data_IF_877581218855
#
_entry.id   IF_877581218855
#
_cell.length_a   1.000
_cell.length_b   1.000
_cell.length_c   1.000
_cell.angle_alpha   90.00
_cell.angle_beta   90.00
_cell.angle_gamma   90.00
#
_symmetry.space_group_name_H-M   'P 1'
#
loop_
_entity.id
_entity.type
_entity.pdbx_description
1 polymer ?
#
# COMPACT_ATOMS: atom_id res chain seq x y z
N UNK A 1 54.47 -26.39 46.98
CA UNK A 1 52.95 -27.15 46.72
C UNK A 1 52.08 -25.79 46.50
N UNK A 2 51.19 -26.15 45.62
CA UNK A 2 49.74 -25.29 45.48
C UNK A 2 50.00 -23.60 44.61
N UNK A 3 49.21 -23.44 43.48
CA UNK A 3 48.00 -23.91 42.41
C UNK A 3 48.59 -22.53 41.74
N UNK A 4 48.17 -22.84 40.31
CA UNK A 4 47.68 -22.59 39.16
C UNK A 4 46.52 -21.44 39.16
N UNK A 5 47.46 -20.30 38.46
CA UNK A 5 46.39 -19.49 37.58
C UNK A 5 46.08 -19.92 36.27
N UNK A 6 44.57 -19.86 35.80
CA UNK A 6 44.12 -20.58 34.78
C UNK A 6 44.03 -18.94 33.63
N UNK A 7 44.40 -19.96 32.98
CA UNK A 7 44.40 -19.53 31.33
C UNK A 7 42.82 -19.61 30.71
N UNK A 8 41.95 -18.81 31.01
CA UNK A 8 40.74 -18.51 30.66
C UNK A 8 40.80 -17.79 29.30
N UNK A 9 41.25 -18.70 27.95
CA UNK A 9 41.06 -17.83 26.50
C UNK A 9 40.60 -18.40 25.73
N UNK A 10 39.91 -17.89 24.70
CA UNK A 10 39.13 -18.73 23.88
C UNK A 10 38.50 -19.81 23.42
N UNK A 11 36.80 -19.32 23.60
CA UNK A 11 36.57 -20.31 22.93
C UNK A 11 34.61 -19.44 22.99
N UNK A 12 34.75 -18.26 22.40
CA UNK A 12 32.84 -17.78 22.44
C UNK A 12 32.84 -17.79 20.85
N UNK A 13 32.28 -18.67 20.42
CA UNK A 13 31.36 -18.64 19.20
C UNK A 13 30.90 -17.07 18.31
N UNK A 14 31.50 -16.46 17.72
CA UNK A 14 30.88 -16.05 16.22
C UNK A 14 30.21 -16.25 15.23
N UNK A 15 28.78 -16.76 15.88
CA UNK A 15 27.59 -17.34 14.81
C UNK A 15 26.58 -15.70 14.69
N UNK A 16 27.26 -14.48 13.92
CA UNK A 16 26.19 -13.54 13.73
C UNK A 16 25.27 -14.20 12.42
N UNK A 17 24.43 -14.61 13.03
CA UNK A 17 23.28 -15.21 11.80
C UNK A 17 22.34 -14.45 10.76
N UNK A 18 22.90 -14.48 9.52
CA UNK A 18 23.00 -13.76 8.49
C UNK A 18 21.29 -13.91 8.90
N UNK A 19 20.51 -13.35 9.90
CA UNK A 19 18.76 -13.21 9.22
C UNK A 19 18.72 -12.63 8.19
N UNK A 20 18.90 -13.16 6.58
CA UNK A 20 18.30 -12.48 5.52
C UNK A 20 16.77 -11.88 5.85
N UNK A 21 16.47 -10.99 6.01
CA UNK A 21 14.86 -10.57 5.60
C UNK A 21 14.53 -10.82 4.29
N UNK A 22 13.83 -12.04 4.38
CA UNK A 22 13.12 -12.30 3.43
C UNK A 22 11.68 -10.83 3.11
N UNK A 23 11.49 -9.91 1.97
CA UNK A 23 10.54 -9.37 2.06
C UNK A 23 9.32 -9.99 2.14
N UNK A 24 8.50 -9.65 3.70
CA UNK A 24 6.93 -10.35 3.70
C UNK A 24 6.11 -9.86 2.38
N UNK A 25 5.22 -11.19 2.17
CA UNK A 25 4.36 -10.65 1.00
C UNK A 25 3.55 -9.29 1.26
N UNK A 26 3.31 -9.11 0.15
CA UNK A 26 2.40 -7.36 0.04
C UNK A 26 1.06 -7.79 -0.96
N UNK A 27 0.10 -6.85 -0.99
CA UNK A 27 -0.85 -6.96 -1.54
C UNK A 27 -0.05 -5.61 -2.84
N UNK A 28 -0.55 -5.85 -4.04
CA UNK A 28 -0.61 -5.55 -5.04
C UNK A 28 -2.13 -4.19 -5.01
N UNK A 29 -1.89 -3.48 -5.09
CA UNK A 29 -2.90 -2.07 -5.24
C UNK A 29 -2.15 -1.07 -5.96
N UNK A 30 -2.78 -0.55 -7.48
CA UNK A 30 -2.60 0.58 -8.29
C UNK A 30 -4.02 1.15 -8.37
N UNK A 31 -3.78 2.59 -8.32
CA UNK A 31 -4.77 3.67 -8.83
C UNK A 31 -4.43 4.45 -10.18
N UNK A 32 -5.26 4.22 -11.05
CA UNK A 32 -4.73 4.88 -12.37
C UNK A 32 -5.61 5.77 -13.14
N UNK A 33 -5.30 7.24 -13.36
CA UNK A 33 -4.41 7.87 -13.18
C UNK A 33 -3.85 8.02 -11.30
N UNK A 34 -2.85 8.34 -11.08
CA UNK A 34 -2.49 8.07 -9.29
C UNK A 34 -1.53 10.45 -9.25
N UNK A 35 -1.66 10.80 -10.55
CA UNK A 35 -1.71 11.98 -10.59
C UNK A 35 -2.29 12.66 -11.70
N UNK A 36 -3.01 13.66 -11.65
CA UNK A 36 -3.39 14.72 -12.93
C UNK A 36 -3.42 16.09 -12.61
N UNK A 37 -3.51 16.61 -13.78
CA UNK A 37 -3.43 18.11 -13.64
C UNK A 37 -5.03 18.36 -13.17
N UNK A 38 -4.76 19.64 -12.51
CA UNK A 38 -6.06 19.77 -11.15
C UNK A 38 -6.83 20.46 -12.69
N UNK A 39 -6.54 21.05 -13.67
CA UNK A 39 -7.60 21.41 -14.79
C UNK A 39 -8.00 20.03 -15.83
N UNK A 40 -8.22 18.74 -15.08
CA UNK A 40 -8.78 17.60 -15.53
C UNK A 40 -9.49 16.76 -15.19
N UNK A 41 -9.62 17.84 -13.86
CA UNK A 41 -11.10 17.00 -13.11
C UNK A 41 -12.24 17.59 -12.97
N UNK A 42 -12.92 16.88 -12.92
CA UNK A 42 -13.25 16.21 -12.00
C UNK A 42 -12.76 14.77 -13.37
N UNK A 43 -12.23 13.20 -12.72
CA UNK A 43 -12.10 12.33 -13.91
C UNK A 43 -12.21 11.16 -13.23
N UNK A 44 -12.41 10.20 -14.44
CA UNK A 44 -12.88 8.94 -14.00
C UNK A 44 -11.45 7.98 -13.69
N UNK A 45 -11.11 6.92 -12.84
CA UNK A 45 -10.19 6.32 -12.50
C UNK A 45 -10.31 5.02 -12.72
N UNK A 46 -9.15 4.01 -12.41
CA UNK A 46 -9.39 2.89 -12.41
C UNK A 46 -8.74 2.43 -11.38
N UNK A 47 -8.92 1.16 -10.38
CA UNK A 47 -8.35 0.38 -9.85
C UNK A 47 -8.02 -0.94 -9.88
N UNK A 48 -6.96 -1.45 -10.01
CA UNK A 48 -6.21 -3.09 -9.75
C UNK A 48 -5.55 -3.27 -8.76
N UNK A 49 -5.93 -4.70 -8.36
CA UNK A 49 -5.71 -5.24 -7.54
C UNK A 49 -5.45 -6.46 -7.09
N UNK A 50 -3.84 -7.14 -6.12
CA UNK A 50 -3.68 -8.28 -6.31
C UNK A 50 -3.27 -8.93 -4.46
N UNK A 51 -4.37 -9.78 -3.87
CA UNK A 51 -4.19 -10.14 -2.54
C UNK A 51 -3.68 -11.52 -2.62
N UNK A 52 -3.77 -12.37 -3.90
CA UNK A 52 -3.08 -13.59 -3.44
C UNK A 52 -2.05 -14.17 -3.06
N UNK A 53 -0.60 -12.53 -3.11
CA UNK A 53 0.85 -13.13 -2.01
C UNK A 53 0.36 -13.39 -0.97
N UNK A 54 -0.98 -12.68 -0.08
CA UNK A 54 -1.37 -12.83 0.96
C UNK A 54 -2.15 -14.22 1.49
N UNK A 55 -2.24 -14.77 0.25
CA UNK A 55 -3.37 -16.24 0.91
C UNK A 55 -4.57 -15.61 0.54
N UNK A 56 -5.21 -14.62 0.74
CA UNK A 56 -6.47 -14.15 0.44
C UNK A 56 -7.77 -14.23 -0.80
N UNK A 57 -8.41 -14.62 -0.73
CA UNK A 57 -9.47 -15.24 -1.63
C UNK A 57 -10.16 -13.92 -2.35
N UNK A 58 -10.22 -13.05 -1.51
CA UNK A 58 -11.41 -12.11 -1.60
C UNK A 58 -10.73 -10.40 -0.72
N UNK A 59 -10.97 -9.61 -1.89
CA UNK A 59 -10.50 -8.29 -1.04
C UNK A 59 -11.89 -6.92 -1.39
N UNK A 60 -12.04 -6.00 -1.16
CA UNK A 60 -13.19 -4.85 -0.85
C UNK A 60 -11.84 -3.67 -1.40
N UNK A 61 -12.76 -2.60 -1.91
CA UNK A 61 -12.28 -1.55 -2.31
C UNK A 61 -13.23 -0.52 -1.77
N UNK A 62 -12.66 0.07 -1.01
CA UNK A 62 -13.38 1.46 -0.67
C UNK A 62 -13.23 2.57 -1.13
N UNK A 63 -14.06 3.36 -1.32
CA UNK A 63 -13.61 4.88 -1.06
C UNK A 63 -13.94 6.07 -0.18
N UNK A 64 -13.53 6.98 -0.27
CA UNK A 64 -13.03 7.70 0.76
C UNK A 64 -12.87 9.16 0.01
N UNK A 65 -13.79 10.06 0.20
CA UNK A 65 -13.57 11.35 -0.82
C UNK A 65 -14.14 12.20 0.24
N UNK A 66 -13.00 13.32 0.46
CA UNK A 66 -13.21 14.25 1.56
C UNK A 66 -14.31 15.20 1.66
N UNK A 67 -14.59 15.31 2.84
CA UNK A 67 -16.10 15.42 3.80
C UNK A 67 -17.19 14.51 3.35
N UNK A 68 -16.48 13.08 2.74
CA UNK A 68 -17.92 12.58 2.70
C UNK A 68 -17.35 11.26 3.77
N UNK A 69 -18.20 9.96 4.55
CA UNK A 69 -18.02 9.15 4.87
C UNK A 69 -17.99 8.06 3.79
N UNK A 70 -16.83 7.19 3.96
CA UNK A 70 -16.30 5.97 3.30
C UNK A 70 -17.68 5.06 2.56
N UNK A 71 -17.67 4.57 1.52
CA UNK A 71 -18.31 3.85 0.75
C UNK A 71 -17.81 2.53 0.25
N UNK A 72 -18.43 1.38 0.37
CA UNK A 72 -18.13 0.17 -0.48
C UNK A 72 -18.45 0.31 -1.91
N UNK A 73 -17.02 0.47 -2.75
CA UNK A 73 -17.09 1.02 -4.18
C UNK A 73 -17.27 -1.02 -4.93
N UNK A 74 -16.15 -1.55 -4.79
CA UNK A 74 -16.51 -2.77 -5.62
C UNK A 74 -15.59 -3.69 -4.32
N UNK A 75 -16.07 -4.70 -4.17
CA UNK A 75 -15.24 -6.05 -3.93
C UNK A 75 -15.76 -7.22 -4.86
N UNK A 76 -14.99 -8.14 -4.54
CA UNK A 76 -14.18 -9.38 -5.97
C UNK A 76 -13.23 -10.31 -5.34
N UNK A 77 -12.90 -11.26 -6.29
CA UNK A 77 -11.83 -12.24 -5.71
C UNK A 77 -10.82 -11.91 -5.88
N UNK A 78 -9.76 -12.60 -5.62
CA UNK A 78 -8.30 -11.99 -5.18
C UNK A 78 -7.37 -11.04 -5.54
N UNK A 79 -8.02 -11.44 -7.55
CA UNK A 79 -7.34 -10.25 -8.57
C UNK A 79 -8.74 -9.75 -8.72
N UNK A 80 -8.58 -8.64 -9.30
CA UNK A 80 -9.77 -7.35 -10.25
C UNK A 80 -9.17 -6.00 -10.42
N UNK A 81 -10.21 -5.41 -11.24
CA UNK A 81 -9.97 -3.83 -11.73
C UNK A 81 -11.49 -3.88 -11.87
N UNK A 82 -11.14 -2.40 -12.00
CA UNK A 82 -12.57 -1.58 -11.95
C UNK A 82 -12.83 0.05 -11.87
N UNK A 83 -13.08 0.00 -12.76
CA UNK A 83 -13.45 2.14 -13.20
C UNK A 83 -14.29 2.48 -12.87
N UNK A 84 -13.88 3.51 -12.41
CA UNK A 84 -14.83 4.97 -11.78
C UNK A 84 -15.86 5.56 -12.74
N UNK A 85 -16.97 6.50 -12.30
CA UNK A 85 -17.19 7.45 -13.19
C UNK A 85 -16.64 8.20 -12.72
N UNK A 86 -16.73 9.70 -13.62
CA UNK A 86 -15.96 10.67 -13.77
C UNK A 86 -16.08 11.45 -12.94
N UNK A 87 -15.96 11.21 -11.64
CA UNK A 87 -16.02 11.72 -9.88
C UNK A 87 -14.93 12.38 -8.93
N UNK A 88 -13.98 11.51 -9.41
CA UNK A 88 -12.50 11.69 -8.61
C UNK A 88 -11.57 13.00 -8.80
N UNK A 89 -12.18 13.93 -7.12
CA UNK A 89 -11.08 15.56 -7.51
C UNK A 89 -9.73 14.92 -6.71
N UNK A 90 -8.95 15.98 -6.62
CA UNK A 90 -7.56 15.55 -5.59
C UNK A 90 -8.25 15.54 -4.38
N UNK A 91 -7.25 14.82 -3.14
CA UNK A 91 -7.89 13.92 -2.37
C UNK A 91 -8.70 12.52 -2.60
N UNK A 92 -8.91 11.96 -3.34
CA UNK A 92 -9.61 11.25 -3.63
C UNK A 92 -8.55 9.50 -3.41
N UNK A 93 -9.51 9.47 -2.04
CA UNK A 93 -8.47 8.04 -1.64
C UNK A 93 -9.46 6.73 -1.92
N UNK A 94 -8.78 5.67 -2.51
CA UNK A 94 -9.21 4.43 -2.47
C UNK A 94 -7.95 3.36 -1.20
N UNK A 95 -8.90 2.43 -0.96
CA UNK A 95 -8.19 1.34 0.27
C UNK A 95 -8.80 0.05 0.07
N UNK A 96 -7.64 -0.52 -0.32
CA UNK A 96 -7.95 -2.12 -0.42
C UNK A 96 -8.02 -2.65 0.82
N UNK A 97 -8.72 -3.51 1.43
CA UNK A 97 -9.27 -3.99 2.24
C UNK A 97 -9.66 -5.62 2.88
N UNK A 98 -9.08 -6.57 2.82
CA UNK A 98 -9.73 -8.29 3.10
C UNK A 98 -11.25 -7.54 3.67
N UNK A 99 -11.57 -8.92 3.76
CA UNK A 99 -13.43 -8.89 4.33
C UNK A 99 -13.61 -8.89 5.46
N UNK A 100 -12.32 -9.07 6.54
CA UNK A 100 -12.61 -8.74 7.29
C UNK A 100 -12.06 -7.59 7.98
N UNK A 101 -11.66 -6.73 7.01
CA UNK A 101 -11.65 -5.11 7.04
C UNK A 101 -10.64 -4.75 7.62
N UNK A 102 -9.58 -5.60 7.00
CA UNK A 102 -8.36 -4.99 7.16
C UNK A 102 -7.96 -4.51 6.45
N UNK A 103 -6.84 -3.22 6.55
CA UNK A 103 -6.59 -2.35 5.49
C UNK A 103 -5.03 -2.93 4.96
N UNK A 104 -5.11 -3.56 3.74
CA UNK A 104 -3.99 -4.14 2.73
C UNK A 104 -3.33 -3.18 1.81
N UNK A 105 -3.62 -1.65 1.56
CA UNK A 105 -3.59 -0.98 0.79
C UNK A 105 -4.47 0.22 0.47
N UNK A 106 -3.71 1.84 0.79
CA UNK A 106 -4.27 2.80 0.24
C UNK A 106 -3.54 3.25 -0.76
N UNK A 107 -4.61 4.02 -2.06
CA UNK A 107 -3.94 5.49 -2.79
C UNK A 107 -4.92 6.44 -3.19
N UNK A 108 -4.00 7.31 -3.30
CA UNK A 108 -4.55 8.38 -3.10
C UNK A 108 -4.33 9.42 -4.94
N UNK A 109 -5.42 9.71 -5.30
CA UNK A 109 -5.17 10.55 -6.53
C UNK A 109 -4.55 12.55 -5.96
N UNK A 110 -3.58 12.71 -6.43
CA UNK A 110 -3.09 13.73 -6.47
C UNK A 110 -2.93 14.22 -7.33
N UNK A 111 -3.16 15.78 -7.72
CA UNK A 111 -2.84 16.81 -8.52
C UNK A 111 -1.48 17.85 -8.63
N UNK A 112 -1.16 17.95 -9.88
CA UNK A 112 -0.33 18.86 -10.51
C UNK A 112 -0.92 20.80 -10.23
N UNK A 113 -0.97 21.31 -10.25
CA UNK A 113 -1.03 22.88 -10.84
C UNK A 113 -1.32 22.55 -12.22
N UNK A 114 -2.29 23.33 -12.61
CA UNK A 114 -2.14 23.94 -14.65
C UNK A 114 -1.42 24.13 -15.25
N UNK A 115 -0.35 23.78 -15.90
CA UNK A 115 0.20 24.42 -17.14
C UNK A 115 -0.02 25.97 -16.89
N UNK A 116 0.69 26.70 -16.56
CA UNK A 116 0.76 28.45 -16.33
C UNK A 116 0.11 29.32 -15.25
N UNK A 117 -0.66 28.42 -14.53
CA UNK A 117 -0.91 28.99 -13.71
C UNK A 117 0.42 29.11 -12.30
N UNK A 118 1.25 29.33 -12.57
CA UNK A 118 2.64 29.59 -11.92
C UNK A 118 2.79 30.89 -11.27
N UNK A 119 1.66 32.14 -12.12
CA UNK A 119 2.29 33.25 -11.46
C UNK A 119 0.61 33.64 -10.62
N UNK A 120 0.60 33.33 -10.08
CA UNK A 120 -0.30 33.29 -9.32
C UNK A 120 0.77 33.59 -7.71
#
# INVERSE_FOLDING_TARGET
MRATTKLFAAWVLAMVALTGCKPAPKAIFVLEPSVVSSCQQPIATRVRWDVSPLGLKYAEVVVHNVGRRPKRWVGGDAKGDAVSGPWAHDGYTVVLKSLNGVVLATRTLTTTPCPGSDWL
#
